data_IF_426031286064
#
_entry.id   IF_426031286064
#
_cell.length_a   1.000
_cell.length_b   1.000
_cell.length_c   1.000
_cell.angle_alpha   90.00
_cell.angle_beta   90.00
_cell.angle_gamma   90.00
#
_symmetry.space_group_name_H-M   'P 1'
#
loop_
_entity.id
_entity.type
_entity.pdbx_description
1 polymer ?
#
# COMPACT_ATOMS: atom_id res chain seq x y z
N UNK A 1 35.62 64.53 -42.44
CA UNK A 1 34.11 63.85 -43.04
C UNK A 1 34.93 62.59 -43.58
N UNK A 2 36.02 62.01 -43.56
CA UNK A 2 36.77 60.51 -43.98
C UNK A 2 36.20 59.31 -42.81
N UNK A 3 36.82 60.33 -41.60
CA UNK A 3 36.22 59.18 -40.05
C UNK A 3 34.56 58.53 -40.04
N UNK A 4 33.85 59.61 -40.26
CA UNK A 4 32.70 59.71 -40.27
C UNK A 4 32.19 59.02 -41.56
N UNK A 5 32.78 58.49 -42.40
CA UNK A 5 32.34 57.32 -43.68
C UNK A 5 32.69 56.22 -42.97
N UNK A 6 33.79 56.15 -42.27
CA UNK A 6 34.14 55.00 -42.13
C UNK A 6 33.45 54.27 -41.00
N UNK A 7 33.03 55.32 -40.24
CA UNK A 7 32.01 54.61 -38.93
C UNK A 7 31.51 54.06 -39.28
N UNK A 8 29.80 55.12 -40.75
CA UNK A 8 28.75 54.51 -40.74
C UNK A 8 29.38 53.38 -41.86
N UNK A 9 30.24 53.10 -42.68
CA UNK A 9 30.72 51.57 -43.53
C UNK A 9 30.78 50.63 -42.37
N UNK A 10 31.38 50.87 -41.61
CA UNK A 10 31.48 49.92 -40.33
C UNK A 10 30.24 49.40 -39.75
N UNK A 11 29.62 49.88 -39.37
CA UNK A 11 28.35 49.66 -38.78
C UNK A 11 27.39 48.72 -39.81
N UNK A 12 27.11 49.51 -41.21
CA UNK A 12 26.54 48.49 -42.19
C UNK A 12 26.68 47.39 -42.67
N UNK A 13 28.08 47.29 -42.21
CA UNK A 13 29.11 45.83 -42.68
C UNK A 13 28.74 45.03 -41.53
N UNK A 14 28.67 45.65 -40.24
CA UNK A 14 28.38 44.60 -39.03
C UNK A 14 26.70 44.65 -38.92
N UNK A 15 25.97 45.55 -39.77
CA UNK A 15 24.43 45.10 -39.28
C UNK A 15 24.01 43.92 -41.00
N UNK A 16 24.75 44.24 -41.76
CA UNK A 16 24.87 43.15 -43.32
C UNK A 16 25.56 41.75 -42.73
N UNK A 17 26.18 41.47 -42.11
CA UNK A 17 26.85 40.29 -40.88
C UNK A 17 26.16 39.75 -40.01
N UNK A 18 25.31 40.55 -38.99
CA UNK A 18 24.47 40.05 -38.00
C UNK A 18 23.34 39.63 -38.76
N UNK A 19 22.67 40.18 -39.83
CA UNK A 19 21.75 39.97 -40.62
C UNK A 19 21.35 38.82 -41.35
N UNK A 20 22.80 38.48 -42.24
CA UNK A 20 22.85 36.88 -42.71
C UNK A 20 23.56 36.03 -41.81
N UNK A 21 24.42 36.16 -40.97
CA UNK A 21 24.52 35.04 -39.79
C UNK A 21 23.38 34.77 -39.28
N UNK A 22 22.01 34.09 -39.45
CA UNK A 22 21.37 33.81 -38.66
C UNK A 22 22.07 32.24 -37.96
N UNK A 23 22.11 32.30 -36.68
CA UNK A 23 22.31 31.17 -35.70
C UNK A 23 21.36 30.14 -36.03
N UNK A 24 20.85 29.03 -37.05
CA UNK A 24 20.67 27.99 -37.10
C UNK A 24 20.80 27.03 -35.50
N UNK A 25 19.29 27.17 -34.44
CA UNK A 25 19.08 26.71 -33.78
C UNK A 25 18.83 25.14 -33.92
N UNK A 26 19.80 23.89 -34.14
CA UNK A 26 19.58 22.85 -34.54
C UNK A 26 19.30 21.75 -33.28
N UNK A 27 18.42 21.42 -33.29
CA UNK A 27 17.62 20.38 -32.90
C UNK A 27 18.23 19.07 -32.73
N UNK A 28 18.89 17.85 -32.17
CA UNK A 28 18.92 16.97 -32.17
C UNK A 28 17.62 15.89 -32.24
N UNK A 29 17.31 15.81 -33.50
CA UNK A 29 16.02 14.65 -33.35
C UNK A 29 16.17 13.50 -32.49
N UNK A 30 15.02 13.62 -31.49
CA UNK A 30 14.68 12.41 -30.34
C UNK A 30 13.98 11.38 -31.07
N UNK A 31 14.28 9.92 -31.61
CA UNK A 31 13.56 9.20 -31.80
C UNK A 31 12.40 8.91 -30.17
N UNK A 32 11.47 9.38 -30.54
CA UNK A 32 10.32 9.04 -29.19
C UNK A 32 9.21 8.19 -30.11
N UNK A 33 9.29 7.09 -29.17
CA UNK A 33 8.40 6.09 -29.43
C UNK A 33 6.87 7.35 -28.79
N UNK A 34 5.50 7.10 -29.89
CA UNK A 34 4.15 7.43 -29.56
C UNK A 34 3.81 6.42 -29.15
N UNK A 35 2.89 5.93 -28.36
CA UNK A 35 1.73 4.80 -28.08
C UNK A 35 0.58 5.40 -28.03
N UNK A 36 -0.37 4.79 -28.93
CA UNK A 36 -1.93 4.61 -29.05
C UNK A 36 -2.28 4.20 -27.99
N UNK A 37 -3.37 5.22 -27.21
CA UNK A 37 -4.24 4.90 -26.04
C UNK A 37 -5.56 4.59 -26.49
N UNK A 38 -5.79 3.65 -25.89
CA UNK A 38 -7.64 3.25 -26.17
C UNK A 38 -7.43 2.97 -24.98
N UNK A 39 -8.75 3.88 -24.81
CA UNK A 39 -10.01 4.47 -23.49
C UNK A 39 -11.02 2.89 -23.58
N UNK A 40 -10.67 2.69 -22.38
CA UNK A 40 -11.86 0.92 -22.90
C UNK A 40 -12.33 0.89 -20.84
N UNK A 41 -13.54 0.18 -20.86
CA UNK A 41 -14.08 -0.43 -19.21
C UNK A 41 -13.55 -1.24 -19.19
N UNK A 42 -13.00 -1.66 -18.27
CA UNK A 42 -12.38 -3.28 -17.91
C UNK A 42 -12.60 -3.46 -16.65
N UNK A 43 -13.37 -5.10 -16.81
CA UNK A 43 -13.58 -5.59 -15.47
C UNK A 43 -12.47 -6.28 -14.93
N UNK A 44 -12.18 -6.15 -13.83
CA UNK A 44 -10.52 -6.73 -12.86
C UNK A 44 -11.79 -8.06 -12.18
N UNK A 45 -11.50 -9.18 -12.67
CA UNK A 45 -11.57 -10.03 -12.29
C UNK A 45 -10.34 -11.09 -11.25
N UNK A 46 -10.40 -11.72 -10.29
CA UNK A 46 -9.73 -12.22 -9.36
C UNK A 46 -10.70 -13.74 -8.40
N UNK A 47 -10.08 -14.52 -8.21
CA UNK A 47 -10.71 -15.45 -7.32
C UNK A 47 -10.84 -14.99 -6.09
N UNK A 48 -12.42 -14.53 -5.78
CA UNK A 48 -12.37 -14.48 -4.23
C UNK A 48 -13.47 -14.98 -4.08
N UNK A 49 -12.90 -15.05 -2.25
CA UNK A 49 -14.25 -16.13 -1.85
C UNK A 49 -14.50 -15.07 0.06
N UNK A 50 -16.12 -14.71 -0.64
CA UNK A 50 -16.43 -14.11 1.10
C UNK A 50 -16.37 -14.82 2.12
N UNK A 51 -15.98 -13.98 3.16
CA UNK A 51 -15.87 -14.29 4.66
C UNK A 51 -17.19 -14.21 5.25
N UNK A 52 -18.06 -14.66 5.41
CA UNK A 52 -19.35 -14.05 6.24
C UNK A 52 -19.44 -14.65 7.64
N UNK A 53 -19.92 -14.13 8.74
CA UNK A 53 -20.12 -14.38 10.17
C UNK A 53 -21.29 -14.44 10.33
N UNK A 54 -21.98 -14.95 11.21
CA UNK A 54 -23.19 -15.38 11.97
C UNK A 54 -23.62 -14.39 12.55
N UNK A 55 -23.36 -13.46 12.47
CA UNK A 55 -23.96 -12.14 12.67
C UNK A 55 -23.29 -11.82 14.31
N UNK A 56 -23.14 -10.49 15.05
CA UNK A 56 -23.05 -10.28 15.86
C UNK A 56 -21.80 -9.55 16.27
N UNK A 57 -21.55 -9.20 17.65
CA UNK A 57 -20.09 -8.66 17.77
C UNK A 57 -18.99 -9.26 17.23
N UNK A 58 -18.17 -8.45 16.33
CA UNK A 58 -16.66 -9.32 15.66
C UNK A 58 -15.67 -8.75 16.12
N UNK A 59 -14.49 -9.04 16.13
CA UNK A 59 -13.37 -8.17 16.52
C UNK A 59 -12.55 -9.04 15.39
N UNK A 60 -12.07 -8.49 14.35
CA UNK A 60 -11.23 -9.00 13.43
C UNK A 60 -9.49 -9.39 13.88
N UNK A 61 -9.07 -10.62 13.29
CA UNK A 61 -7.76 -11.02 13.91
C UNK A 61 -6.52 -10.97 12.58
N UNK A 62 -7.06 -10.77 11.50
CA UNK A 62 -6.05 -10.36 10.34
C UNK A 62 -5.88 -9.35 9.59
N UNK A 63 -4.80 -8.63 8.91
CA UNK A 63 -5.15 -7.44 8.87
C UNK A 63 -4.95 -7.51 7.24
N UNK A 64 -5.41 -6.59 6.58
CA UNK A 64 -5.53 -6.76 5.53
C UNK A 64 -4.20 -6.76 4.71
N UNK A 65 -4.24 -7.66 3.12
CA UNK A 65 -2.82 -8.47 2.57
C UNK A 65 -2.57 -9.16 3.69
N UNK A 66 -2.60 -9.96 4.77
CA UNK A 66 -2.12 -11.04 5.18
C UNK A 66 -2.77 -12.24 5.06
N UNK A 67 -1.70 -13.13 5.07
CA UNK A 67 -2.04 -14.53 4.13
C UNK A 67 -2.33 -15.52 5.24
N UNK A 68 -3.67 -15.63 4.98
CA UNK A 68 -4.79 -16.62 6.00
C UNK A 68 -4.44 -17.82 5.19
N UNK A 69 -4.36 -19.08 6.00
CA UNK A 69 -4.21 -20.38 5.47
C UNK A 69 -5.69 -20.73 5.93
N UNK A 70 -5.69 -22.08 5.08
CA UNK A 70 -7.53 -22.84 5.13
C UNK A 70 -7.55 -22.72 6.87
N UNK A 71 -9.27 -22.58 7.02
CA UNK A 71 -9.70 -23.04 8.43
C UNK A 71 -8.81 -21.95 9.39
N UNK A 72 -7.81 -20.81 8.78
CA UNK A 72 -7.62 -19.69 9.64
C UNK A 72 -8.52 -18.85 10.17
N UNK A 73 -8.34 -18.51 11.88
CA UNK A 73 -8.81 -17.37 12.11
C UNK A 73 -9.39 -15.65 11.48
N UNK A 74 -10.03 -15.11 10.66
CA UNK A 74 -10.91 -14.21 10.37
C UNK A 74 -11.27 -13.23 11.43
N UNK A 75 -12.12 -13.88 12.09
CA UNK A 75 -12.51 -12.98 13.32
C UNK A 75 -12.97 -13.88 14.42
N UNK A 76 -12.69 -12.61 15.84
CA UNK A 76 -13.23 -13.42 16.92
C UNK A 76 -14.48 -12.71 17.12
N UNK A 77 -15.46 -14.02 17.19
CA UNK A 77 -16.47 -13.05 18.34
C UNK A 77 -17.12 -13.17 19.75
N UNK A 78 -17.82 -12.10 20.02
CA UNK A 78 -18.04 -11.44 21.64
C UNK A 78 -20.02 -11.21 22.34
N UNK A 79 -19.81 -11.55 22.96
CA UNK A 79 -20.99 -11.59 23.50
C UNK A 79 -21.73 -10.23 23.29
N UNK A 80 -20.79 -9.15 23.72
CA UNK A 80 -21.40 -7.49 23.88
C UNK A 80 -20.04 -6.76 23.02
N UNK A 81 -20.68 -5.66 22.58
CA UNK A 81 -19.83 -4.74 22.12
C UNK A 81 -18.53 -3.89 22.90
N UNK A 82 -18.88 -4.12 24.26
CA UNK A 82 -18.15 -3.97 25.45
C UNK A 82 -16.88 -4.71 25.57
N UNK A 83 -17.25 -5.79 25.58
CA UNK A 83 -16.37 -7.30 25.72
C UNK A 83 -15.34 -6.88 24.43
N UNK A 84 -15.92 -6.86 23.01
CA UNK A 84 -15.46 -6.75 22.04
C UNK A 84 -14.21 -5.59 22.33
N UNK A 85 -14.66 -4.21 22.55
CA UNK A 85 -13.75 -3.14 22.87
C UNK A 85 -12.78 -3.44 24.05
N UNK A 86 -12.70 -3.64 24.96
CA UNK A 86 -12.21 -4.20 26.02
C UNK A 86 -11.12 -5.49 25.53
N UNK A 87 -11.56 -6.46 24.98
CA UNK A 87 -10.59 -7.49 23.94
C UNK A 87 -9.24 -6.90 23.29
N UNK A 88 -9.93 -5.81 22.26
CA UNK A 88 -9.22 -4.96 21.35
C UNK A 88 -8.07 -3.99 22.25
N UNK A 89 -8.52 -3.51 22.78
CA UNK A 89 -7.66 -2.43 24.23
C UNK A 89 -6.75 -3.03 24.81
N UNK A 90 -7.36 -4.15 25.02
CA UNK A 90 -6.05 -5.50 25.90
C UNK A 90 -5.06 -5.90 24.81
N UNK A 91 -5.33 -5.90 23.47
CA UNK A 91 -4.17 -6.21 22.78
C UNK A 91 -3.90 -5.83 22.42
N UNK A 92 -3.87 -4.65 22.08
CA UNK A 92 -3.20 -3.38 21.50
C UNK A 92 -2.03 -2.98 22.69
N UNK A 93 -2.42 -2.92 24.18
CA UNK A 93 -2.06 -2.67 25.75
C UNK A 93 -0.90 -3.94 25.24
N UNK A 94 -1.20 -5.28 25.17
CA UNK A 94 -0.12 -6.34 24.88
C UNK A 94 0.95 -6.64 23.96
N UNK A 95 0.69 -5.88 23.03
CA UNK A 95 1.69 -5.42 21.93
C UNK A 95 1.92 -4.38 22.31
N UNK A 96 1.90 -3.52 22.53
CA UNK A 96 2.42 -1.96 23.45
C UNK A 96 3.83 -2.84 24.56
N UNK A 97 3.42 -3.32 25.61
CA UNK A 97 4.24 -3.88 26.17
C UNK A 97 5.02 -5.16 25.58
N UNK A 98 4.75 -5.61 24.88
CA UNK A 98 5.85 -6.57 23.87
C UNK A 98 6.77 -6.06 23.08
N UNK A 99 6.14 -4.48 22.50
CA UNK A 99 7.57 -3.77 22.04
C UNK A 99 8.50 -3.23 23.59
N UNK A 100 7.57 -2.84 24.23
CA UNK A 100 8.64 -2.06 25.46
C UNK A 100 9.46 -3.35 25.88
N UNK A 101 8.93 -4.05 25.87
CA UNK A 101 10.64 -5.43 26.27
C UNK A 101 11.29 -5.65 25.56
N UNK A 102 11.01 -6.06 23.89
CA UNK A 102 12.08 -5.73 23.08
C UNK A 102 12.84 -4.60 22.84
N UNK A 103 12.84 -3.42 22.96
CA UNK A 103 13.27 -2.47 23.13
C UNK A 103 13.99 -2.40 24.24
N UNK A 104 13.69 -2.78 25.35
CA UNK A 104 14.87 -3.16 26.64
C UNK A 104 15.63 -3.70 26.61
N UNK A 105 15.39 -4.78 25.57
CA UNK A 105 15.97 -5.79 25.33
C UNK A 105 17.58 -5.40 24.21
N UNK A 106 17.09 -4.95 23.48
CA UNK A 106 17.75 -4.13 22.19
C UNK A 106 18.57 -3.30 22.70
N UNK A 107 18.27 -2.40 24.04
CA UNK A 107 19.14 -1.59 24.55
C UNK A 107 19.89 -1.78 25.43
N UNK A 108 19.90 -3.14 26.06
CA UNK A 108 20.74 -3.84 27.24
C UNK A 108 22.01 -4.54 26.18
N UNK A 109 21.46 -5.28 24.97
CA UNK A 109 22.27 -6.30 23.93
C UNK A 109 23.44 -5.10 23.57
N UNK A 110 22.94 -3.83 22.64
CA UNK A 110 23.70 -2.90 21.99
C UNK A 110 24.46 -1.95 22.26
N UNK A 111 25.06 -2.03 23.35
CA UNK A 111 26.27 -0.81 24.10
C UNK A 111 27.19 -0.28 23.74
N UNK A 112 27.61 -1.14 22.06
CA UNK A 112 28.83 -0.75 21.68
C UNK A 112 29.19 -0.13 20.71
N UNK A 113 28.48 0.36 19.96
CA UNK A 113 28.80 1.55 18.80
C UNK A 113 27.37 2.37 18.49
N UNK A 114 27.47 3.69 18.56
CA UNK A 114 26.67 4.89 18.24
C UNK A 114 26.49 5.15 16.88
N UNK A 115 27.73 5.17 16.36
CA UNK A 115 27.38 5.14 14.92
C UNK A 115 26.89 4.07 13.74
N UNK A 116 27.01 2.47 14.06
CA UNK A 116 26.15 1.63 13.59
C UNK A 116 24.60 2.24 14.04
N UNK A 117 24.07 2.39 14.85
CA UNK A 117 22.64 3.12 15.37
C UNK A 117 22.33 3.92 14.21
N UNK A 118 23.10 4.77 14.30
CA UNK A 118 22.84 6.44 13.38
C UNK A 118 22.79 5.85 11.64
N UNK A 119 23.82 4.92 11.61
CA UNK A 119 23.71 4.16 9.92
C UNK A 119 22.31 3.83 10.04
N UNK A 120 21.68 3.09 10.98
CA UNK A 120 20.49 2.38 10.81
C UNK A 120 19.39 3.56 10.54
N UNK A 121 19.36 4.56 12.01
CA UNK A 121 18.52 5.40 11.58
C UNK A 121 18.57 5.96 10.22
N UNK A 122 19.81 5.83 9.56
CA UNK A 122 19.69 6.84 7.83
C UNK A 122 18.65 5.49 7.16
N UNK A 123 19.42 3.93 7.22
CA UNK A 123 18.64 2.79 7.02
C UNK A 123 17.06 3.13 6.62
N UNK A 124 16.84 3.07 8.13
CA UNK A 124 14.90 3.55 8.62
C UNK A 124 14.30 4.25 7.62
N UNK A 125 15.16 5.75 7.50
CA UNK A 125 14.67 7.05 6.67
C UNK A 125 14.03 6.76 5.43
N UNK A 126 15.01 6.02 5.04
CA UNK A 126 15.49 6.08 3.69
C UNK A 126 13.99 5.04 3.63
N UNK A 127 13.96 3.79 4.13
CA UNK A 127 13.03 2.56 4.21
C UNK A 127 11.38 3.30 4.10
N UNK A 128 11.28 4.21 4.76
CA UNK A 128 10.20 4.88 5.20
C UNK A 128 9.77 5.80 3.72
N UNK A 129 10.76 6.40 3.21
CA UNK A 129 10.84 7.17 2.00
C UNK A 129 10.52 6.50 0.82
N UNK A 130 10.83 5.16 0.48
CA UNK A 130 10.68 4.52 -0.38
C UNK A 130 9.35 3.86 -0.04
N UNK A 131 8.86 2.95 0.78
CA UNK A 131 7.78 2.78 1.19
C UNK A 131 6.27 3.92 0.62
N UNK A 132 6.86 4.80 0.78
CA UNK A 132 6.24 6.23 0.87
C UNK A 132 5.99 6.41 -1.07
N UNK A 133 7.17 6.29 -1.40
CA UNK A 133 7.15 6.67 -3.13
C UNK A 133 6.57 5.62 -3.84
N UNK A 134 6.30 4.15 -3.39
CA UNK A 134 5.95 2.96 -3.63
C UNK A 134 4.37 2.90 -3.23
N UNK A 135 3.58 3.93 -2.70
CA UNK A 135 2.34 3.70 -2.16
C UNK A 135 2.01 2.34 -1.03
N UNK A 136 2.74 2.17 -0.40
CA UNK A 136 2.95 1.03 0.54
C UNK A 136 2.75 1.25 1.60
N UNK A 137 1.77 1.64 2.42
CA UNK A 137 1.12 2.42 3.88
C UNK A 137 1.42 1.32 5.04
N UNK A 138 1.32 0.16 4.88
CA UNK A 138 1.74 -1.23 5.17
C UNK A 138 3.11 -1.06 5.54
N UNK A 139 4.26 -1.09 4.92
CA UNK A 139 5.53 -1.05 4.87
C UNK A 139 6.16 0.40 5.67
N UNK A 140 5.67 1.86 5.11
CA UNK A 140 5.93 3.30 5.84
C UNK A 140 5.43 3.12 6.94
N UNK A 141 4.14 2.35 7.41
CA UNK A 141 4.12 2.31 9.00
C UNK A 141 5.04 1.41 10.25
N UNK A 142 5.63 0.63 9.27
CA UNK A 142 6.71 -0.43 9.91
C UNK A 142 8.05 0.20 9.96
N UNK A 143 8.13 0.72 8.51
CA UNK A 143 9.52 1.64 9.08
C UNK A 143 9.54 3.03 9.67
N UNK A 144 8.34 3.51 9.99
CA UNK A 144 8.05 4.86 10.81
C UNK A 144 8.00 4.25 12.37
N UNK A 145 8.42 2.72 12.53
CA UNK A 145 7.95 2.40 13.82
C UNK A 145 9.89 2.33 14.34
N UNK A 146 9.99 1.32 13.13
CA UNK A 146 11.28 0.72 13.23
C UNK A 146 12.60 2.26 13.73
N UNK A 147 11.96 3.09 12.70
CA UNK A 147 12.71 4.48 12.63
C UNK A 147 12.87 5.00 14.20
N UNK A 148 11.38 5.22 14.68
CA UNK A 148 11.40 5.79 16.58
C UNK A 148 11.76 4.71 17.23
N UNK A 149 11.71 3.73 16.98
CA UNK A 149 12.77 2.64 18.07
C UNK A 149 14.43 2.95 18.14
N UNK A 150 14.96 3.13 16.81
CA UNK A 150 16.30 3.51 16.52
C UNK A 150 16.66 4.78 17.24
N UNK A 151 15.46 5.99 17.12
CA UNK A 151 16.33 7.27 17.80
C UNK A 151 15.21 6.76 19.13
N UNK A 152 15.05 6.49 19.57
CA UNK A 152 14.84 5.62 21.18
C UNK A 152 15.93 5.34 21.78
N UNK A 153 16.39 4.19 20.89
CA UNK A 153 17.59 3.35 21.38
C UNK A 153 18.87 4.62 20.90
N UNK A 154 18.90 5.35 19.84
CA UNK A 154 20.07 6.37 20.08
C UNK A 154 19.77 7.32 21.25
N UNK A 155 18.60 7.88 21.92
CA UNK A 155 18.68 8.70 22.64
C UNK A 155 19.37 8.17 24.11
N UNK A 156 18.97 6.65 24.22
CA UNK A 156 19.43 6.11 25.55
C UNK A 156 20.72 6.06 25.47
N UNK A 157 21.62 5.78 24.42
CA UNK A 157 22.96 5.82 24.14
C UNK A 157 23.57 6.93 25.06
N UNK A 158 23.12 7.93 24.54
CA UNK A 158 23.13 9.47 24.76
C UNK A 158 23.06 10.00 26.58
N UNK A 159 22.55 9.33 26.68
CA UNK A 159 22.07 8.98 28.49
C UNK A 159 21.40 9.54 28.99
N UNK A 160 19.89 9.44 28.26
CA UNK A 160 18.62 9.58 28.26
C UNK A 160 18.25 8.45 29.00
N UNK A 161 17.83 8.14 30.58
CA UNK A 161 17.39 7.11 30.90
C UNK A 161 16.09 6.94 31.29
N UNK A 162 15.16 5.92 30.30
CA UNK A 162 13.96 5.14 30.17
C UNK A 162 13.28 4.21 31.27
N UNK A 163 12.73 4.78 32.20
CA UNK A 163 12.02 3.98 33.39
C UNK A 163 11.22 2.66 32.16
N UNK A 164 11.31 1.58 31.48
CA UNK A 164 11.10 0.61 30.98
C UNK A 164 10.18 -0.05 31.82
N UNK A 165 10.69 -0.22 33.75
CA UNK A 165 9.58 -0.97 34.58
C UNK A 165 8.47 -0.27 34.76
N UNK A 166 8.74 1.39 35.29
CA UNK A 166 7.28 2.27 35.50
C UNK A 166 6.63 1.81 34.32
N UNK A 167 6.94 1.81 32.81
CA UNK A 167 6.22 2.08 31.31
C UNK A 167 5.48 0.88 31.58
N UNK A 168 6.38 -0.53 31.79
CA UNK A 168 5.62 -1.84 31.81
C UNK A 168 4.67 -2.15 32.86
N UNK A 169 4.77 -1.76 34.13
CA UNK A 169 3.80 -1.87 35.16
C UNK A 169 2.61 -0.58 34.90
N UNK A 170 2.74 0.46 34.27
CA UNK A 170 1.36 1.08 33.81
C UNK A 170 0.77 0.43 32.90
N UNK A 171 1.26 -0.37 31.88
CA UNK A 171 0.41 -0.52 30.89
C UNK A 171 0.03 -2.11 31.37
N UNK A 172 0.54 -2.57 32.76
CA UNK A 172 -0.24 -3.69 32.93
C UNK A 172 -1.24 -3.37 33.76
N UNK A 173 -1.06 -2.68 34.80
CA UNK A 173 -2.17 -2.25 35.82
C UNK A 173 -3.69 -1.72 34.99
N UNK A 174 -3.21 -0.80 33.43
CA UNK A 174 -4.45 -0.69 32.40
C UNK A 174 -4.53 -1.62 32.00
N UNK A 175 -3.94 -2.96 31.46
CA UNK A 175 -4.66 -4.39 31.13
C UNK A 175 -5.67 -5.12 32.35
N UNK A 176 -4.92 -4.46 33.54
CA UNK A 176 -6.10 -5.78 34.96
C UNK A 176 -7.15 -5.01 34.91
N UNK A 177 -6.91 -3.38 34.79
CA UNK A 177 -8.34 -3.01 34.88
C UNK A 177 -9.47 -3.03 33.55
N UNK A 178 -8.91 -3.31 32.87
CA UNK A 178 -10.19 -3.64 31.35
C UNK A 178 -10.52 -5.06 31.87
N UNK A 179 -9.84 -6.08 32.57
CA UNK A 179 -10.38 -7.39 33.04
C UNK A 179 -10.21 -8.28 31.76
N UNK A 180 -10.38 -9.24 31.58
CA UNK A 180 -10.49 -10.43 30.86
C UNK A 180 -12.03 -10.95 29.67
N UNK A 181 -11.83 -10.16 28.80
CA UNK A 181 -13.26 -10.62 28.03
C UNK A 181 -12.78 -11.74 27.13
N UNK A 182 -13.45 -13.29 27.36
CA UNK A 182 -12.90 -14.05 26.43
C UNK A 182 -14.05 -14.63 25.45
N UNK A 183 -13.46 -14.42 23.96
CA UNK A 183 -14.46 -14.48 22.26
C UNK A 183 -15.44 -15.86 22.51
N UNK A 184 -16.64 -15.92 22.47
CA UNK A 184 -17.73 -16.73 22.36
C UNK A 184 -17.61 -17.83 20.94
N UNK A 185 -16.64 -17.67 20.55
CA UNK A 185 -16.01 -18.12 19.36
C UNK A 185 -15.44 -17.50 18.16
N UNK A 186 -15.28 -18.23 16.94
CA UNK A 186 -14.58 -17.71 16.04
C UNK A 186 -15.15 -17.79 14.32
N UNK A 187 -14.99 -16.70 13.60
CA UNK A 187 -14.85 -17.05 12.11
C UNK A 187 -13.59 -17.35 11.28
N UNK A 188 -13.95 -18.25 10.41
CA UNK A 188 -12.60 -19.04 10.08
C UNK A 188 -12.87 -18.77 8.36
N UNK A 189 -12.04 -18.96 7.72
CA UNK A 189 -11.92 -19.25 6.18
C UNK A 189 -11.76 -20.69 5.79
N UNK A 190 -12.76 -20.90 4.49
CA UNK A 190 -12.84 -22.25 4.25
C UNK A 190 -11.04 -22.31 3.07
N UNK A 191 -10.46 -21.51 2.78
CA UNK A 191 -9.90 -21.72 1.65
C UNK A 191 -8.38 -20.63 2.25
N UNK A 192 -7.46 -21.00 1.76
CA UNK A 192 -6.29 -20.46 1.96
C UNK A 192 -6.05 -19.25 1.07
N UNK A 193 -5.03 -18.22 1.50
CA UNK A 193 -5.30 -16.63 0.32
C UNK A 193 -4.30 -15.66 0.89
N UNK A 194 -5.10 -14.55 0.55
CA UNK A 194 -4.65 -12.69 1.03
C UNK A 194 -5.81 -12.41 1.61
N UNK A 195 -5.80 -11.63 2.58
CA UNK A 195 -7.29 -11.49 3.29
C UNK A 195 -7.21 -10.30 2.75
N UNK A 196 -8.88 -9.49 2.61
CA UNK A 196 -9.09 -8.05 2.12
C UNK A 196 -10.25 -7.99 3.11
N UNK A 197 -10.13 -6.74 3.49
CA UNK A 197 -11.74 -6.69 4.58
C UNK A 197 -12.25 -5.76 3.57
N UNK A 198 -12.17 -5.21 2.63
CA UNK A 198 -12.81 -4.98 1.59
C UNK A 198 -13.89 -5.83 0.62
N UNK A 199 -14.77 -5.59 0.49
CA UNK A 199 -15.82 -5.94 -0.22
C UNK A 199 -16.82 -5.03 -1.14
N UNK A 200 -17.19 -5.47 -2.49
CA UNK A 200 -17.55 -4.90 -3.34
C UNK A 200 -19.09 -4.93 -4.17
N UNK A 201 -19.09 -6.36 -3.67
CA UNK A 201 -20.15 -6.76 -4.11
C UNK A 201 -19.91 -7.64 -5.51
N UNK A 202 -18.86 -7.41 -5.91
CA UNK A 202 -18.36 -8.19 -7.16
C UNK A 202 -18.19 -9.39 -7.38
N UNK A 203 -17.59 -10.07 -5.70
CA UNK A 203 -16.68 -11.51 -5.79
C UNK A 203 -17.31 -12.48 -6.45
N UNK A 204 -19.15 -12.46 -6.71
CA UNK A 204 -19.30 -13.28 -7.40
C UNK A 204 -20.57 -12.84 -8.88
N UNK A 205 -20.05 -11.73 -9.23
CA UNK A 205 -20.31 -11.64 -10.40
C UNK A 205 -19.83 -12.54 -11.35
N UNK A 206 -18.65 -12.61 -11.35
CA UNK A 206 -17.99 -13.55 -12.85
C UNK A 206 -17.34 -14.89 -12.09
N UNK A 207 -17.16 -15.91 -12.69
CA UNK A 207 -16.63 -16.89 -12.27
C UNK A 207 -14.92 -17.02 -13.04
N UNK A 208 -14.15 -17.11 -12.07
CA UNK A 208 -12.96 -16.67 -12.56
C UNK A 208 -12.36 -17.96 -13.60
N UNK A 209 -12.66 -19.24 -13.07
CA UNK A 209 -12.26 -20.30 -14.40
C UNK A 209 -12.82 -19.84 -15.68
N UNK A 210 -14.03 -19.45 -15.85
CA UNK A 210 -14.80 -19.26 -17.45
C UNK A 210 -14.43 -17.63 -17.83
N UNK A 211 -13.25 -16.96 -17.72
CA UNK A 211 -12.99 -15.65 -17.94
C UNK A 211 -12.39 -15.60 -19.11
N UNK A 212 -11.40 -17.40 -19.65
CA UNK A 212 -10.81 -16.92 -21.19
C UNK A 212 -12.06 -17.63 -21.58
N UNK A 213 -13.40 -17.86 -21.69
CA UNK A 213 -14.82 -18.42 -22.46
C UNK A 213 -15.33 -17.25 -22.70
N UNK A 214 -15.61 -16.04 -21.90
CA UNK A 214 -16.29 -14.81 -21.93
C UNK A 214 -16.17 -14.26 -22.89
N UNK A 215 -17.94 -14.15 -23.40
CA UNK A 215 -17.89 -12.78 -24.88
C UNK A 215 -18.41 -11.63 -24.29
N UNK A 216 -18.60 -11.15 -25.20
CA UNK A 216 -18.74 -9.81 -25.83
C UNK A 216 -20.40 -9.30 -24.37
N UNK A 217 -21.31 -10.40 -24.35
CA UNK A 217 -22.41 -9.74 -24.25
C UNK A 217 -22.44 -10.51 -22.95
N UNK A 218 -21.87 -11.31 -22.18
CA UNK A 218 -21.72 -11.75 -20.78
C UNK A 218 -20.48 -10.34 -19.71
N UNK A 219 -19.64 -10.11 -20.66
CA UNK A 219 -19.15 -8.77 -19.81
C UNK A 219 -19.87 -7.47 -20.06
N UNK A 220 -21.36 -7.17 -21.05
CA UNK A 220 -21.90 -5.84 -20.98
C UNK A 220 -22.92 -6.76 -19.80
N UNK A 221 -22.76 -7.94 -19.63
CA UNK A 221 -23.95 -8.07 -18.44
C UNK A 221 -23.36 -8.09 -16.85
N UNK A 222 -22.15 -8.55 -17.16
CA UNK A 222 -20.93 -8.47 -15.96
C UNK A 222 -21.02 -7.34 -15.25
N UNK A 223 -20.37 -6.20 -16.33
CA UNK A 223 -20.70 -4.40 -16.12
C UNK A 223 -21.57 -3.49 -15.69
N UNK A 224 -22.85 -4.20 -16.04
CA UNK A 224 -24.46 -4.01 -15.16
C UNK A 224 -24.33 -4.42 -14.14
N UNK A 225 -24.27 -5.63 -13.58
CA UNK A 225 -24.31 -6.15 -12.50
C UNK A 225 -23.15 -5.06 -11.61
N UNK A 226 -22.01 -5.19 -11.81
CA UNK A 226 -20.60 -4.43 -11.03
C UNK A 226 -21.60 -3.14 -11.21
N UNK A 227 -22.06 -2.20 -12.07
CA UNK A 227 -22.54 -1.14 -11.71
C UNK A 227 -23.44 -0.63 -10.42
N UNK A 228 -24.16 -2.04 -10.39
CA UNK A 228 -25.35 -2.28 -9.40
C UNK A 228 -24.69 -2.28 -8.28
N UNK A 229 -23.98 -3.22 -7.86
CA UNK A 229 -23.65 -3.92 -6.95
C UNK A 229 -23.04 -3.25 -5.89
N UNK A 230 -23.25 -3.57 -4.68
CA UNK A 230 -23.20 -2.95 -3.43
C UNK A 230 -22.37 -3.94 -2.03
N UNK A 231 -21.40 -3.66 -1.51
CA UNK A 231 -20.71 -4.27 -0.92
C UNK A 231 -21.81 -5.18 0.10
N UNK A 232 -21.44 -6.27 0.29
CA UNK A 232 -22.08 -7.04 1.33
C UNK A 232 -21.75 -6.71 2.68
N UNK A 233 -22.79 -5.83 3.57
CA UNK A 233 -22.33 -5.64 4.70
C UNK A 233 -22.27 -6.12 5.84
N UNK A 234 -23.00 -7.72 5.74
CA UNK A 234 -22.67 -8.80 6.47
C UNK A 234 -21.09 -9.39 6.20
N UNK A 235 -20.54 -9.02 5.07
CA UNK A 235 -19.40 -10.24 5.20
C UNK A 235 -18.41 -9.30 6.02
N UNK A 236 -17.20 -9.89 6.82
CA UNK A 236 -15.99 -9.87 7.38
C UNK A 236 -15.02 -9.31 6.33
N UNK A 237 -14.53 -9.74 5.03
CA UNK A 237 -14.32 -9.61 4.00
C UNK A 237 -13.78 -10.49 2.92
N UNK A 238 -13.18 -10.36 2.51
CA UNK A 238 -13.01 -11.89 1.44
C UNK A 238 -11.39 -12.25 1.14
N UNK A 239 -11.11 -13.71 0.68
CA UNK A 239 -10.00 -14.36 0.72
C UNK A 239 -9.77 -14.12 -1.03
N UNK A 240 -8.77 -13.81 -1.10
CA UNK A 240 -8.01 -13.86 -2.37
C UNK A 240 -7.18 -14.88 -2.83
N UNK A 241 -7.99 -16.05 -3.69
CA UNK A 241 -6.93 -17.29 -3.41
C UNK A 241 -5.80 -17.22 -4.87
N UNK A 242 -6.80 -16.56 -6.14
CA UNK A 242 -5.74 -16.55 -7.29
C UNK A 242 -4.38 -15.47 -6.96
N UNK A 243 -3.31 -16.28 -7.43
CA UNK A 243 -1.82 -15.42 -8.09
C UNK A 243 -1.98 -14.20 -9.04
N UNK A 244 -2.85 -14.91 -10.30
CA UNK A 244 -3.05 -13.88 -11.49
C UNK A 244 -4.25 -13.22 -11.20
N UNK A 245 -4.81 -12.24 -12.17
CA UNK A 245 -5.48 -11.73 -12.28
C UNK A 245 -6.33 -11.13 -13.45
N UNK A 246 -7.45 -11.41 -13.89
CA UNK A 246 -7.60 -10.19 -15.89
C UNK A 246 -8.06 -9.16 -15.55
N UNK A 247 -8.05 -8.49 -16.70
CA UNK A 247 -8.38 -7.00 -17.13
C UNK A 247 -9.67 -7.68 -18.29
N UNK A 248 -10.65 -7.84 -18.13
CA UNK A 248 -11.60 -8.29 -19.21
C UNK A 248 -11.48 -6.68 -19.73
N UNK A 249 -11.38 -6.29 -21.23
CA UNK A 249 -12.03 -5.02 -21.38
C UNK A 249 -12.83 -5.53 -22.62
N UNK A 250 -13.24 -4.75 -23.40
CA UNK A 250 -13.98 -4.90 -24.68
C UNK A 250 -13.13 -3.33 -25.54
N UNK A 251 -12.94 -4.16 -27.02
CA UNK A 251 -12.29 -2.98 -27.71
C UNK A 251 -12.65 -3.52 -29.18
N UNK A 252 -12.50 -2.53 -29.88
CA UNK A 252 -12.78 -3.11 -31.57
C UNK A 252 -11.49 -3.44 -32.42
N UNK A 253 -12.09 -4.43 -32.99
CA UNK A 253 -11.43 -5.44 -33.70
C UNK A 253 -10.43 -4.92 -34.68
N UNK A 254 -10.56 -3.50 -35.13
CA UNK A 254 -9.61 -2.66 -36.04
C UNK A 254 -8.40 -1.89 -34.84
N UNK A 255 -8.72 -1.57 -33.54
CA UNK A 255 -7.76 -0.93 -32.58
C UNK A 255 -6.91 -2.51 -31.87
N UNK A 256 -7.46 -3.78 -31.75
CA UNK A 256 -6.78 -4.93 -31.25
C UNK A 256 -6.11 -5.26 -32.44
N UNK A 257 -5.89 -5.23 -33.72
CA UNK A 257 -4.79 -5.85 -34.37
C UNK A 257 -3.98 -4.89 -34.46
N UNK A 258 -3.91 -3.73 -34.03
CA UNK A 258 -2.61 -2.63 -33.71
C UNK A 258 -1.82 -2.56 -32.36
N UNK A 259 -2.72 -3.69 -31.19
CA UNK A 259 -2.09 -3.89 -30.12
C UNK A 259 -1.00 -5.10 -30.21
N UNK A 260 0.48 -4.73 -29.99
CA UNK A 260 1.20 -5.24 -30.13
C UNK A 260 1.03 -6.04 -28.38
N UNK A 261 1.37 -7.18 -28.65
CA UNK A 261 1.53 -7.84 -27.03
C UNK A 261 2.60 -7.12 -26.33
N UNK A 262 2.35 -6.43 -24.95
CA UNK A 262 4.00 -5.55 -24.74
C UNK A 262 4.55 -6.76 -24.26
N UNK A 263 5.78 -6.70 -24.34
CA UNK A 263 7.09 -7.47 -23.96
C UNK A 263 7.37 -7.14 -22.10
#
# INVERSE_FOLDING_TARGET
IGIVALLILSVVVYECYTATHVRLQTYTAKETTVYRTIETTALAVREEHTVSGPGGVTVQCVADGEKIAKNGKVALRFQSEADAKAYSQRTALKEKLQHYRDMENKSTATATDITAVDNEAVQNVNDYIRALAQSDLTGASTAAQEMNDTFTRRQMMIGTSIDFAALKKDLQSQMDDLGTAEPIGSVTTAVSGVFSGYTDGCESVFDYDQVTEMTAADLDKALKTAESAKGDTGALGKVITSYAWYFVCKADVADLQKVQNGT
#
